data_IF_688409763851
#
_entry.id   IF_688409763851
#
_cell.length_a   1.000
_cell.length_b   1.000
_cell.length_c   1.000
_cell.angle_alpha   90.00
_cell.angle_beta   90.00
_cell.angle_gamma   90.00
#
_symmetry.space_group_name_H-M   'P 1'
#
loop_
_entity.id
_entity.type
_entity.pdbx_description
1 polymer ?
#
# COMPACT_ATOMS: atom_id res chain seq x y z
N UNK A 1 -0.96 -23.21 -16.28
CA UNK A 1 -2.31 -22.76 -15.61
C UNK A 1 -2.73 -21.28 -16.32
N UNK A 2 -3.76 -20.95 -16.95
CA UNK A 2 -4.19 -19.64 -17.74
C UNK A 2 -4.63 -19.03 -16.12
N UNK A 3 -3.93 -18.11 -15.72
CA UNK A 3 -4.59 -17.30 -14.89
C UNK A 3 -5.32 -16.18 -15.63
N UNK A 4 -6.22 -15.30 -15.05
CA UNK A 4 -6.51 -13.67 -15.36
C UNK A 4 -5.83 -12.83 -15.53
N UNK A 5 -5.48 -11.98 -16.57
CA UNK A 5 -4.65 -11.11 -16.68
C UNK A 5 -5.27 -10.16 -16.41
N UNK A 6 -4.31 -9.41 -15.65
CA UNK A 6 -4.51 -8.21 -14.30
C UNK A 6 -4.81 -7.03 -15.18
N UNK A 7 -5.91 -5.95 -14.75
CA UNK A 7 -5.19 -4.58 -15.55
C UNK A 7 -3.69 -3.75 -15.04
N UNK A 8 -3.39 -3.31 -16.32
CA UNK A 8 -2.40 -2.58 -15.51
C UNK A 8 -2.20 -1.62 -14.57
N UNK A 9 -2.97 -1.22 -14.11
CA UNK A 9 -2.69 -0.27 -13.05
C UNK A 9 -2.66 -0.84 -11.70
N UNK A 10 -3.19 -2.45 -11.42
CA UNK A 10 -3.33 -3.02 -10.61
C UNK A 10 -1.97 -3.91 -10.58
N UNK A 11 -2.01 -4.42 -11.88
CA UNK A 11 -0.26 -5.35 -12.27
C UNK A 11 1.00 -4.14 -11.75
N UNK A 12 0.64 -2.96 -11.93
CA UNK A 12 1.91 -2.00 -11.16
C UNK A 12 1.93 -2.09 -10.07
N UNK A 13 0.67 -1.94 -9.55
CA UNK A 13 0.53 -1.64 -7.88
C UNK A 13 1.08 -3.29 -6.97
N UNK A 14 0.74 -4.37 -7.43
CA UNK A 14 0.99 -5.71 -6.90
C UNK A 14 2.51 -5.92 -7.12
N UNK A 15 3.25 -5.61 -8.34
CA UNK A 15 4.22 -5.46 -8.86
C UNK A 15 5.28 -4.50 -7.62
N UNK A 16 5.12 -3.38 -7.42
CA UNK A 16 5.30 -2.38 -6.03
C UNK A 16 5.54 -3.29 -4.86
N UNK A 17 4.37 -3.77 -4.61
CA UNK A 17 4.25 -4.98 -3.39
C UNK A 17 4.99 -5.83 -3.48
N UNK A 18 5.34 -6.81 -4.18
CA UNK A 18 5.94 -8.13 -4.72
C UNK A 18 7.27 -7.27 -4.33
N UNK A 19 7.82 -6.68 -5.04
CA UNK A 19 9.35 -5.88 -4.70
C UNK A 19 9.70 -5.57 -3.33
N UNK A 20 8.94 -5.04 -2.86
CA UNK A 20 9.11 -4.33 -1.37
C UNK A 20 9.40 -5.95 -0.41
N UNK A 21 8.31 -6.74 -0.79
CA UNK A 21 8.49 -8.60 0.02
C UNK A 21 9.75 -8.79 -0.30
N UNK A 22 10.30 -8.58 -1.62
CA UNK A 22 11.12 -9.53 -2.11
C UNK A 22 12.66 -8.51 -1.66
N UNK A 23 12.63 -7.23 -1.49
CA UNK A 23 13.58 -6.64 -0.79
C UNK A 23 13.75 -6.35 1.08
N UNK A 24 12.77 -6.35 1.23
CA UNK A 24 12.97 -6.47 3.15
C UNK A 24 13.29 -8.04 2.97
N UNK A 25 12.83 -8.88 2.04
CA UNK A 25 13.67 -10.46 2.65
C UNK A 25 15.69 -10.42 2.39
N UNK A 26 15.96 -9.38 1.45
CA UNK A 26 17.13 -9.26 0.98
C UNK A 26 17.75 -10.12 -0.19
N UNK A 27 16.42 -11.06 -0.81
CA UNK A 27 16.20 -11.69 -1.92
C UNK A 27 17.19 -11.28 -2.91
N UNK A 28 17.99 -11.47 -4.23
CA UNK A 28 18.43 -10.75 -5.21
C UNK A 28 17.31 -11.40 -6.38
N UNK A 29 17.47 -10.83 -7.51
CA UNK A 29 16.47 -11.68 -8.94
C UNK A 29 16.81 -12.68 -8.84
N UNK A 30 18.05 -13.38 -9.22
CA UNK A 30 18.38 -14.46 -9.27
C UNK A 30 17.62 -15.51 -8.32
N UNK A 31 17.65 -14.99 -6.92
CA UNK A 31 17.25 -15.90 -6.26
C UNK A 31 15.66 -16.01 -6.05
N UNK A 32 15.10 -14.96 -6.32
CA UNK A 32 13.69 -15.05 -6.52
C UNK A 32 13.17 -15.76 -7.87
N UNK A 33 13.87 -15.45 -9.01
CA UNK A 33 13.50 -16.14 -10.37
C UNK A 33 13.74 -17.87 -9.90
N UNK A 34 14.60 -18.14 -9.33
CA UNK A 34 15.31 -19.75 -8.81
C UNK A 34 14.01 -19.81 -7.96
N UNK A 35 13.38 -19.18 -7.04
CA UNK A 35 12.28 -20.06 -5.98
C UNK A 35 11.04 -19.51 -6.33
N UNK A 36 10.56 -18.89 -7.39
CA UNK A 36 9.50 -18.92 -8.50
C UNK A 36 9.75 -19.69 -9.56
N UNK A 37 10.79 -20.24 -9.92
CA UNK A 37 10.42 -21.65 -11.11
C UNK A 37 9.87 -20.53 -12.16
N UNK A 38 10.80 -19.34 -12.67
CA UNK A 38 10.67 -18.33 -13.53
C UNK A 38 11.65 -17.28 -13.84
N UNK A 39 11.53 -16.89 -15.26
CA UNK A 39 12.97 -16.03 -15.42
C UNK A 39 13.33 -14.69 -14.87
N UNK A 40 14.48 -14.41 -14.72
CA UNK A 40 14.73 -12.78 -14.28
C UNK A 40 13.82 -11.97 -15.18
N UNK A 41 14.04 -11.38 -16.13
CA UNK A 41 13.10 -11.10 -16.96
C UNK A 41 11.55 -10.95 -16.49
N UNK A 42 11.29 -12.29 -16.36
CA UNK A 42 9.70 -12.23 -16.13
C UNK A 42 9.56 -12.04 -14.52
N UNK A 43 10.49 -11.87 -13.44
CA UNK A 43 10.08 -11.03 -12.55
C UNK A 43 10.56 -9.91 -12.38
N UNK A 44 10.83 -8.96 -12.85
CA UNK A 44 11.35 -8.11 -13.13
C UNK A 44 9.85 -7.29 -14.25
N UNK A 45 9.29 -8.38 -14.66
CA UNK A 45 7.97 -7.74 -15.50
C UNK A 45 6.97 -7.54 -14.80
N UNK A 46 7.06 -8.44 -13.89
CA UNK A 46 6.12 -8.61 -12.11
C UNK A 46 6.14 -7.22 -11.51
N UNK A 47 7.64 -7.45 -11.13
CA UNK A 47 7.79 -6.34 -10.36
C UNK A 47 7.73 -4.86 -11.14
N UNK A 48 7.63 -4.67 -12.33
CA UNK A 48 7.52 -3.45 -12.79
C UNK A 48 5.73 -3.10 -13.14
N UNK A 49 5.13 -4.45 -13.41
CA UNK A 49 3.64 -4.00 -14.16
C UNK A 49 3.69 -3.87 -15.63
N UNK A 50 4.99 -4.52 -15.78
CA UNK A 50 5.03 -4.47 -17.72
C UNK A 50 4.64 -5.75 -18.24
N UNK A 51 3.49 -5.87 -19.31
CA UNK A 51 3.05 -6.25 -19.78
C UNK A 51 2.25 -6.95 -19.35
N UNK A 52 1.31 -8.29 -19.83
CA UNK A 52 0.43 -9.25 -19.68
C UNK A 52 0.42 -9.93 -18.40
N UNK A 53 0.39 -9.65 -16.70
CA UNK A 53 0.54 -10.32 -15.90
C UNK A 53 -0.91 -10.85 -15.00
N UNK A 54 -0.54 -12.05 -14.95
CA UNK A 54 -1.71 -12.59 -14.25
C UNK A 54 -1.66 -13.22 -12.99
N UNK A 55 -3.07 -13.01 -12.81
CA UNK A 55 -3.22 -13.41 -11.12
C UNK A 55 -2.47 -13.95 -10.73
N UNK A 56 -2.17 -15.65 -11.23
CA UNK A 56 -1.48 -16.78 -10.85
C UNK A 56 -0.14 -16.53 -10.41
N UNK A 57 0.44 -15.64 -11.44
CA UNK A 57 2.02 -15.70 -11.42
C UNK A 57 2.13 -14.56 -10.16
N UNK A 58 1.39 -13.39 -10.13
CA UNK A 58 1.27 -12.56 -8.93
C UNK A 58 1.41 -13.56 -7.73
N UNK A 59 0.32 -14.35 -7.39
CA UNK A 59 -0.18 -15.05 -6.43
C UNK A 59 1.51 -16.08 -6.03
N UNK A 60 2.30 -16.86 -7.06
CA UNK A 60 3.06 -17.72 -6.90
C UNK A 60 4.12 -16.44 -6.02
N UNK A 61 4.53 -15.27 -7.13
CA UNK A 61 5.24 -14.68 -6.34
C UNK A 61 5.35 -14.35 -4.81
N UNK A 62 4.30 -13.73 -4.82
CA UNK A 62 3.73 -13.64 -3.35
C UNK A 62 3.67 -14.48 -2.16
N UNK A 63 3.55 -15.55 -2.77
CA UNK A 63 3.52 -16.97 -1.54
C UNK A 63 5.09 -16.82 -1.53
N UNK A 64 6.22 -17.22 -2.65
CA UNK A 64 7.25 -17.30 -2.73
C UNK A 64 8.27 -16.68 -1.65
N UNK A 65 7.78 -15.00 -1.78
CA UNK A 65 8.78 -14.27 -1.30
C UNK A 65 8.02 -13.08 -0.93
N UNK A 66 6.73 -12.65 -1.35
CA UNK A 66 5.84 -11.61 -0.29
C UNK A 66 6.02 -12.13 1.14
N UNK A 67 5.66 -10.91 2.04
CA UNK A 67 5.66 -11.15 3.65
C UNK A 67 4.16 -12.36 3.55
N UNK A 68 3.93 -12.77 3.02
CA UNK A 68 2.68 -13.00 3.08
C UNK A 68 2.35 -14.56 3.22
N UNK A 69 2.55 -15.19 4.51
CA UNK A 69 1.97 -16.39 4.78
C UNK A 69 0.76 -16.39 4.84
N UNK A 70 0.24 -16.89 3.60
CA UNK A 70 -0.99 -17.32 3.76
C UNK A 70 -2.60 -16.54 3.71
N UNK A 71 -2.00 -15.17 3.17
CA UNK A 71 -2.81 -14.14 2.43
C UNK A 71 -3.35 -14.05 1.01
N UNK A 72 -4.82 -14.70 0.74
CA UNK A 72 -5.27 -14.67 -0.35
C UNK A 72 -4.45 -13.35 -1.05
N UNK A 73 -4.25 -13.00 -2.06
CA UNK A 73 -3.84 -11.93 -2.99
C UNK A 73 -5.39 -11.29 -3.17
N UNK A 74 -6.59 -11.98 -3.14
CA UNK A 74 -7.90 -11.21 -2.74
C UNK A 74 -8.15 -10.58 -1.65
N UNK A 75 -7.28 -10.43 -0.45
CA UNK A 75 -7.29 -10.30 1.16
C UNK A 75 -5.99 -8.98 0.90
N UNK A 76 -5.27 -9.04 -0.36
CA UNK A 76 -4.16 -7.81 -0.45
C UNK A 76 -4.88 -6.89 -1.20
N UNK A 77 -5.94 -7.09 -2.26
CA UNK A 77 -6.51 -6.40 -2.94
C UNK A 77 -7.92 -5.62 -2.01
N UNK A 78 -8.53 -6.41 -1.23
CA UNK A 78 -9.62 -5.75 -0.26
C UNK A 78 -8.56 -5.02 0.59
N UNK A 79 -7.56 -5.12 1.38
CA UNK A 79 -6.63 -3.96 2.05
C UNK A 79 -6.50 -3.19 1.17
N UNK A 80 -5.76 -3.34 0.24
CA UNK A 80 -5.78 -1.94 -0.73
C UNK A 80 -6.67 -1.12 -1.18
N UNK A 81 -7.84 -1.89 -0.97
CA UNK A 81 -8.76 -0.83 -1.62
C UNK A 81 -9.48 -0.47 -0.53
N UNK A 82 -9.31 -0.94 1.10
CA UNK A 82 -9.61 0.01 1.72
C UNK A 82 -8.71 1.07 2.38
N UNK A 83 -7.16 0.60 2.10
CA UNK A 83 -6.53 1.87 2.15
C UNK A 83 -6.59 3.52 1.48
N UNK A 84 -7.47 2.71 0.13
CA UNK A 84 -7.43 3.90 -0.80
C UNK A 84 -8.63 4.66 -0.56
N UNK A 85 -9.72 3.85 -0.45
CA UNK A 85 -10.73 4.48 0.51
C UNK A 85 -10.13 5.47 1.56
N UNK A 86 -9.50 4.90 2.30
CA UNK A 86 -9.36 5.47 3.97
C UNK A 86 -8.21 7.03 3.63
N UNK A 87 -7.84 6.59 2.34
CA UNK A 87 -6.79 7.77 2.00
C UNK A 87 -7.88 8.94 1.50
N UNK A 88 -8.45 8.77 0.69
CA UNK A 88 -9.41 9.24 0.13
C UNK A 88 -10.54 10.65 1.24
N UNK A 89 -10.60 9.51 2.27
CA UNK A 89 -11.38 9.81 3.41
C UNK A 89 -11.13 10.65 4.14
N UNK A 90 -9.46 10.73 4.26
CA UNK A 90 -8.63 11.75 5.12
C UNK A 90 -8.44 12.83 4.81
N UNK A 91 -8.47 12.77 3.06
CA UNK A 91 -7.79 13.95 1.90
C UNK A 91 -9.46 14.81 2.14
N UNK A 92 -10.70 14.04 2.19
CA UNK A 92 -11.82 15.00 1.75
C UNK A 92 -11.62 15.53 3.50
N UNK A 93 -11.78 14.79 4.26
CA UNK A 93 -11.74 15.54 5.97
C UNK A 93 -10.62 16.56 6.01
N UNK A 94 -9.24 16.40 5.41
CA UNK A 94 -8.27 17.57 5.54
C UNK A 94 -8.60 18.87 4.87
N UNK A 95 -9.51 18.45 3.73
CA UNK A 95 -9.64 19.74 2.90
C UNK A 95 -11.00 20.09 3.32
N UNK A 96 -11.68 19.60 4.14
CA UNK A 96 -13.22 20.47 5.08
C UNK A 96 -12.52 20.72 6.23
N UNK A 97 -11.76 20.24 6.94
CA UNK A 97 -11.17 21.33 8.04
C UNK A 97 -10.66 22.28 7.76
N UNK A 98 -10.09 22.44 6.06
CA UNK A 98 -9.31 23.74 5.55
C UNK A 98 -9.95 24.83 5.29
N UNK A 99 -11.42 24.67 4.93
CA UNK A 99 -12.81 25.20 4.40
C UNK A 99 -13.23 25.53 5.33
N UNK A 100 -13.52 24.84 6.51
CA UNK A 100 -13.85 25.17 7.74
C UNK A 100 -13.21 25.75 8.63
N UNK A 101 -12.94 27.10 8.90
CA UNK A 101 -11.59 27.46 9.74
C UNK A 101 -11.58 26.72 10.82
N UNK A 102 -10.52 27.18 11.41
CA UNK A 102 -9.80 25.89 12.88
C UNK A 102 -10.88 26.79 14.01
N UNK A 103 -12.12 26.03 14.10
CA UNK A 103 -12.99 26.23 15.31
C UNK A 103 -11.95 26.23 17.11
N UNK A 104 -11.71 27.44 17.62
CA UNK A 104 -10.91 27.06 18.84
C UNK A 104 -11.34 26.11 19.03
N UNK A 105 -10.83 25.03 19.73
CA UNK A 105 -11.37 24.27 21.21
C UNK A 105 -11.54 24.59 22.68
N UNK A 106 -12.46 23.98 22.73
CA UNK A 106 -13.63 24.92 23.96
C UNK A 106 -12.52 25.33 24.85
N UNK A 107 -11.46 24.51 25.32
CA UNK A 107 -10.47 24.94 26.39
C UNK A 107 -9.63 26.09 25.73
N UNK A 108 -9.46 26.79 24.32
CA UNK A 108 -8.82 27.42 24.05
C UNK A 108 -9.29 28.52 24.03
N UNK A 109 -10.71 28.56 24.22
CA UNK A 109 -11.65 30.35 24.62
C UNK A 109 -11.80 30.50 25.82
N UNK A 110 -11.04 29.95 27.05
CA UNK A 110 -10.89 30.87 27.95
C UNK A 110 -9.47 31.58 28.33
N UNK A 111 -9.89 32.81 28.17
CA UNK A 111 -8.33 33.58 28.22
C UNK A 111 -8.21 33.24 30.28
N UNK A 112 -7.34 33.00 30.04
CA UNK A 112 -7.24 33.01 31.87
C UNK A 112 -6.82 34.25 32.11
N UNK A 113 -7.79 34.61 32.67
CA UNK A 113 -7.93 35.94 33.77
C UNK A 113 -6.91 35.96 34.47
N UNK A 114 -6.08 35.79 34.31
CA UNK A 114 -4.47 36.14 35.52
C UNK A 114 -5.04 36.94 36.33
N UNK A 115 -6.21 36.83 37.51
CA UNK A 115 -6.34 37.72 38.75
C UNK A 115 -4.67 37.66 39.57
N UNK A 116 -3.60 38.48 39.60
CA UNK A 116 -2.82 38.60 40.69
C UNK A 116 -1.85 40.26 40.95
N UNK A 117 -2.25 40.88 40.88
CA UNK A 117 -2.15 42.11 41.53
C UNK A 117 -2.43 42.20 42.64
N UNK A 118 -1.03 41.35 43.50
CA UNK A 118 -0.80 41.53 44.79
C UNK A 118 0.52 42.55 45.05
N UNK A 119 0.34 43.68 45.16
CA UNK A 119 0.96 44.58 45.67
C UNK A 119 0.43 45.83 46.47
#
# INVERSE_FOLDING_TARGET
MAGRVLPKELAVKLGVYIRQGRTARRLSLEDAADRAGVSIEKIVAIESGDGPITDVEVQLCAARFGDVRGIEIDMLIRKWAYTEMHREEMTKRRKHLSIVGHDPKPWERGTFASSANCR
#
